data_IF_456215470468
#
_entry.id   IF_456215470468
#
_cell.length_a   1.000
_cell.length_b   1.000
_cell.length_c   1.000
_cell.angle_alpha   90.00
_cell.angle_beta   90.00
_cell.angle_gamma   90.00
#
_symmetry.space_group_name_H-M   'P 1'
#
loop_
_entity.id
_entity.type
_entity.pdbx_description
1 polymer ?
#
# COMPACT_ATOMS: atom_id res chain seq x y z
N UNK A 1 -30.23 -32.28 5.73
CA UNK A 1 -30.31 -31.03 5.59
C UNK A 1 -30.17 -30.15 6.07
N UNK A 2 -29.75 -30.21 7.40
CA UNK A 2 -29.05 -29.03 8.18
C UNK A 2 -27.13 -29.37 7.59
N UNK A 3 -26.82 -30.55 7.30
CA UNK A 3 -25.52 -30.37 7.43
C UNK A 3 -24.82 -29.97 6.05
N UNK A 4 -25.72 -30.00 4.69
CA UNK A 4 -25.75 -29.59 3.86
C UNK A 4 -25.74 -28.14 3.68
N UNK A 5 -26.34 -27.65 4.16
CA UNK A 5 -26.50 -25.89 4.48
C UNK A 5 -25.56 -25.27 4.99
N UNK A 6 -24.48 -26.22 5.95
CA UNK A 6 -23.54 -25.48 6.90
C UNK A 6 -22.27 -25.80 5.91
N UNK A 7 -22.18 -26.81 4.85
CA UNK A 7 -21.56 -26.75 4.09
C UNK A 7 -21.48 -25.72 3.08
N UNK A 8 -22.20 -25.50 2.53
CA UNK A 8 -22.68 -24.35 1.71
C UNK A 8 -22.30 -23.20 2.40
N UNK A 9 -22.87 -22.77 3.60
CA UNK A 9 -22.35 -21.19 4.17
C UNK A 9 -20.85 -21.47 4.15
N UNK A 10 -20.19 -22.57 4.78
CA UNK A 10 -18.92 -22.65 4.38
C UNK A 10 -18.39 -21.76 3.08
N UNK A 11 -18.44 -22.84 2.76
CA UNK A 11 -17.83 -22.84 1.16
C UNK A 11 -18.05 -21.18 0.66
N UNK A 12 -19.50 -20.85 0.83
CA UNK A 12 -19.34 -19.09 0.55
C UNK A 12 -18.88 -18.48 1.01
N UNK A 13 -18.70 -18.42 2.60
CA UNK A 13 -17.37 -17.39 3.23
C UNK A 13 -16.17 -17.33 2.93
N UNK A 14 -15.37 -18.26 2.86
CA UNK A 14 -14.15 -19.11 1.44
C UNK A 14 -14.37 -18.23 0.33
N UNK A 15 -15.46 -18.58 -0.56
CA UNK A 15 -15.21 -17.92 -1.81
C UNK A 15 -15.23 -16.37 -1.94
N UNK A 16 -16.15 -15.79 -0.78
CA UNK A 16 -15.99 -14.22 -0.70
C UNK A 16 -14.88 -13.99 0.64
N UNK A 17 -14.23 -14.60 0.71
CA UNK A 17 -13.21 -13.80 1.40
C UNK A 17 -12.48 -12.91 0.71
N UNK A 18 -12.65 -11.62 1.25
CA UNK A 18 -12.44 -10.37 0.97
C UNK A 18 -10.72 -10.41 0.30
N UNK A 19 -10.71 -10.84 -1.41
CA UNK A 19 -9.57 -9.97 -1.83
C UNK A 19 -8.74 -8.83 -1.52
N UNK A 20 -7.67 -8.80 -0.68
CA UNK A 20 -7.05 -7.39 -0.63
C UNK A 20 -6.60 -7.11 -1.47
N UNK A 21 -7.59 -5.87 -1.71
CA UNK A 21 -7.04 -4.62 -3.12
C UNK A 21 -6.23 -3.76 -2.59
N UNK A 22 -4.98 -4.25 -2.02
CA UNK A 22 -4.14 -3.41 -1.35
C UNK A 22 -2.57 -3.90 -1.41
N UNK A 23 -2.62 -4.37 -2.73
CA UNK A 23 -1.25 -4.68 -2.98
C UNK A 23 0.07 -3.27 -3.80
N UNK A 24 0.80 -3.30 -2.91
CA UNK A 24 1.93 -2.07 -2.99
C UNK A 24 2.89 -2.80 -3.67
N UNK A 25 3.53 -1.69 -5.01
CA UNK A 25 4.30 -2.42 -5.85
C UNK A 25 5.67 -1.76 -5.21
N UNK A 26 6.56 -2.34 -5.46
CA UNK A 26 8.11 -1.89 -4.99
C UNK A 26 8.53 -0.66 -6.32
N UNK A 27 8.71 0.15 -5.72
CA UNK A 27 9.59 1.40 -6.13
C UNK A 27 11.26 1.48 -6.19
N UNK A 28 11.43 1.46 -4.98
CA UNK A 28 13.17 0.77 -5.12
C UNK A 28 13.72 0.50 -3.50
N UNK A 29 14.68 0.05 -3.30
CA UNK A 29 15.29 -0.15 -2.23
C UNK A 29 16.61 0.92 -2.33
N UNK A 30 16.36 0.88 -0.92
CA UNK A 30 17.70 2.47 -0.35
C UNK A 30 18.61 1.60 -0.06
N UNK A 31 19.62 2.14 -0.22
CA UNK A 31 21.07 1.74 0.35
C UNK A 31 21.20 0.90 1.73
N UNK A 32 20.75 1.82 2.67
CA UNK A 32 20.27 1.29 4.20
C UNK A 32 19.39 -0.17 3.99
N UNK A 33 18.81 -0.33 3.11
CA UNK A 33 17.87 -1.61 2.97
C UNK A 33 16.82 -1.68 3.02
N UNK A 34 15.89 0.01 2.81
CA UNK A 34 14.47 0.25 3.23
C UNK A 34 14.00 0.54 1.76
N UNK A 35 12.76 -0.65 1.85
CA UNK A 35 12.48 -0.83 0.32
C UNK A 35 10.73 0.42 0.80
N UNK A 36 10.46 0.98 -0.59
CA UNK A 36 10.28 2.05 -0.67
C UNK A 36 8.54 1.47 -1.73
N UNK A 37 7.35 1.00 -1.36
CA UNK A 37 6.39 0.35 -2.31
C UNK A 37 5.41 1.88 -2.72
N UNK A 38 4.59 1.59 -3.72
CA UNK A 38 3.41 3.15 -3.89
C UNK A 38 1.96 1.96 -4.16
N UNK A 39 0.80 2.21 -3.59
CA UNK A 39 0.12 1.77 -3.94
C UNK A 39 -0.65 2.08 -5.37
N UNK A 40 -0.65 1.17 -6.19
CA UNK A 40 -0.96 1.55 -7.52
C UNK A 40 -2.29 1.74 -7.79
N UNK A 41 -3.35 1.30 -7.36
CA UNK A 41 -4.61 1.23 -7.60
C UNK A 41 -5.25 2.63 -6.85
N UNK A 42 -4.26 3.40 -6.14
CA UNK A 42 -4.48 4.50 -5.59
C UNK A 42 -3.80 5.87 -6.04
N UNK A 43 -3.24 5.52 -7.50
CA UNK A 43 -2.45 6.99 -7.74
C UNK A 43 -3.82 7.80 -8.19
N UNK A 44 -3.53 9.01 -7.85
CA UNK A 44 -4.65 9.97 -8.80
C UNK A 44 -3.85 11.47 -9.21
N UNK A 45 -4.06 11.55 -10.45
CA UNK A 45 -3.63 13.10 -11.08
C UNK A 45 -4.67 14.36 -11.34
N UNK A 46 -4.44 15.02 -10.22
CA UNK A 46 -5.11 16.14 -10.83
C UNK A 46 -3.74 17.28 -11.62
N UNK A 47 -4.37 18.19 -12.33
CA UNK A 47 -3.69 18.67 -13.14
C UNK A 47 -1.72 18.15 -13.36
N UNK A 48 -0.86 18.75 -13.14
CA UNK A 48 0.41 18.23 -13.50
C UNK A 48 1.04 17.18 -12.38
N UNK A 49 0.74 17.33 -11.18
CA UNK A 49 0.47 16.48 -9.83
C UNK A 49 0.18 15.18 -10.23
N UNK A 50 0.88 13.96 -9.74
CA UNK A 50 0.34 13.23 -8.93
C UNK A 50 0.08 12.68 -7.94
N UNK A 51 -0.55 11.49 -7.39
CA UNK A 51 -0.68 11.78 -5.75
C UNK A 51 -0.91 10.30 -5.70
N UNK A 52 -0.09 9.69 -4.06
CA UNK A 52 -0.38 7.94 -4.23
C UNK A 52 0.25 7.98 -2.57
N UNK A 53 -0.13 6.72 -1.91
CA UNK A 53 0.33 6.38 -0.75
C UNK A 53 1.82 5.61 -1.22
N UNK A 54 2.85 6.00 -0.57
CA UNK A 54 4.13 5.72 -0.37
C UNK A 54 4.12 5.00 0.78
N UNK A 55 4.78 3.56 0.89
CA UNK A 55 4.75 2.66 2.20
C UNK A 55 6.40 2.82 2.39
N UNK A 56 7.13 2.80 3.30
CA UNK A 56 8.36 2.48 3.44
C UNK A 56 8.47 1.68 4.40
N UNK A 57 9.12 0.70 3.82
CA UNK A 57 9.58 -0.94 4.91
C UNK A 57 10.90 -0.64 5.09
N UNK A 58 10.76 -0.97 6.78
CA UNK A 58 11.76 -0.83 7.18
C UNK A 58 12.52 -1.86 7.88
N UNK A 59 14.44 -2.48 7.04
CA UNK A 59 14.56 -3.84 7.83
C UNK A 59 15.16 -3.82 9.55
N UNK A 60 14.99 -2.17 9.78
CA UNK A 60 15.20 -2.47 11.36
C UNK A 60 14.12 -1.18 12.09
N UNK A 61 13.73 -1.01 12.98
CA UNK A 61 12.81 0.01 13.59
C UNK A 61 13.84 1.15 13.01
N UNK A 62 12.69 2.35 12.87
CA UNK A 62 12.99 3.62 12.65
C UNK A 62 13.31 4.17 14.31
N UNK A 63 14.22 5.42 13.93
CA UNK A 63 14.32 6.61 15.77
C UNK A 63 13.08 6.66 16.37
N UNK A 64 12.03 6.12 15.57
CA UNK A 64 10.52 5.78 16.79
C UNK A 64 10.15 4.36 16.83
N UNK A 65 10.84 3.79 16.44
CA UNK A 65 10.40 2.02 16.85
C UNK A 65 9.74 1.51 15.91
N UNK A 66 9.16 2.35 14.88
CA UNK A 66 8.24 1.75 13.60
C UNK A 66 8.99 0.65 12.70
N UNK A 67 8.21 0.01 12.37
CA UNK A 67 8.90 -1.04 11.06
C UNK A 67 8.35 -0.90 9.83
N UNK A 68 7.59 -0.02 9.87
CA UNK A 68 7.04 0.56 8.89
C UNK A 68 6.26 2.19 9.01
N UNK A 69 6.15 2.82 7.96
CA UNK A 69 5.57 4.37 7.55
C UNK A 69 5.07 4.30 6.61
N UNK A 70 3.18 4.89 6.66
CA UNK A 70 3.20 5.10 5.12
C UNK A 70 2.97 6.25 4.87
N UNK A 71 3.14 6.90 3.73
CA UNK A 71 2.92 8.51 3.95
C UNK A 71 2.13 8.78 2.28
N UNK A 72 1.50 10.30 2.14
CA UNK A 72 0.81 10.09 1.06
C UNK A 72 1.51 11.45 0.46
N UNK A 73 1.90 11.05 -0.75
CA UNK A 73 2.83 11.98 -1.68
C UNK A 73 2.23 12.26 -2.65
N UNK A 74 2.55 13.89 -2.96
CA UNK A 74 2.33 14.65 -4.42
C UNK A 74 3.74 14.73 -4.93
N UNK A 75 3.68 14.32 -6.14
CA UNK A 75 4.90 13.97 -7.23
C UNK A 75 4.69 14.95 -8.69
N UNK A 76 5.70 16.30 -8.50
CA UNK A 76 5.89 16.75 -9.64
C UNK A 76 6.67 16.28 -10.73
N UNK A 77 6.35 15.46 -11.91
CA UNK A 77 7.43 14.75 -12.82
C UNK A 77 7.96 15.70 -13.33
N UNK A 78 8.02 16.74 -13.52
CA UNK A 78 8.14 17.54 -14.66
C UNK A 78 9.55 18.29 -14.30
N UNK A 79 9.71 18.20 -12.33
CA UNK A 79 10.91 18.97 -12.34
C UNK A 79 11.58 17.92 -10.75
N UNK A 80 11.26 16.76 -11.50
CA UNK A 80 11.10 15.57 -10.33
C UNK A 80 11.60 15.56 -9.05
N UNK A 81 10.00 16.84 -8.19
CA UNK A 81 10.04 17.02 -7.07
C UNK A 81 8.79 16.59 -6.41
N UNK A 82 8.78 16.03 -4.92
CA UNK A 82 7.90 15.30 -4.59
C UNK A 82 7.74 16.30 -2.74
N UNK A 83 6.41 16.24 -2.68
CA UNK A 83 6.50 16.48 -0.56
C UNK A 83 5.52 15.45 -0.17
N UNK A 84 5.46 15.01 0.94
CA UNK A 84 4.54 14.16 1.88
C UNK A 84 3.67 15.25 2.53
N UNK A 85 2.57 14.96 2.32
CA UNK A 85 1.04 15.62 2.81
C UNK A 85 0.72 15.49 3.70
N UNK A 86 0.86 13.90 4.32
CA UNK A 86 0.36 12.95 5.55
C UNK A 86 1.53 12.56 5.75
N UNK A 87 2.08 11.51 6.86
CA UNK A 87 2.35 10.94 7.82
C UNK A 87 1.25 10.17 8.69
#
# INVERSE_FOLDING_TARGET
MKKITLLLVIIFTVLFSTTSWGEWEPISVSGSGVTLYFDKDRVRKSGKYLYFWELQDYKKPNPYGNLSTTSYVQLDCSIFRFKRLKF
#
